data_IF_423707870461
#
_entry.id   IF_423707870461
#
_cell.length_a   1.000
_cell.length_b   1.000
_cell.length_c   1.000
_cell.angle_alpha   90.00
_cell.angle_beta   90.00
_cell.angle_gamma   90.00
#
_symmetry.space_group_name_H-M   'P 1'
#
loop_
_entity.id
_entity.type
_entity.pdbx_description
1 polymer ?
#
# COMPACT_ATOMS: atom_id res chain seq x y z
N UNK A 1 10.32 30.59 15.13
CA UNK A 1 11.24 31.00 13.85
C UNK A 1 12.48 29.80 14.00
N UNK A 2 13.10 29.93 15.02
CA UNK A 2 14.45 29.18 14.32
C UNK A 2 14.05 27.47 14.82
N UNK A 3 13.27 27.05 15.59
CA UNK A 3 13.13 25.54 14.92
C UNK A 3 12.24 24.86 13.60
N UNK A 4 11.43 25.83 13.39
CA UNK A 4 11.13 26.17 11.71
C UNK A 4 12.40 26.28 10.56
N UNK A 5 13.07 27.00 10.80
CA UNK A 5 14.13 26.73 10.05
C UNK A 5 15.24 25.94 9.89
N UNK A 6 15.67 25.55 11.18
CA UNK A 6 16.15 24.07 11.65
C UNK A 6 15.85 23.01 10.84
N UNK A 7 14.51 23.27 11.28
CA UNK A 7 13.73 21.22 10.60
C UNK A 7 14.31 21.88 9.06
N UNK A 8 13.73 22.84 8.27
CA UNK A 8 13.80 22.65 6.54
C UNK A 8 15.12 22.66 6.28
N UNK A 9 16.26 23.25 7.03
CA UNK A 9 17.67 23.16 7.02
C UNK A 9 17.93 21.10 6.78
N UNK A 10 17.39 20.62 7.87
CA UNK A 10 17.62 19.22 7.42
C UNK A 10 16.58 18.49 6.66
N UNK A 11 15.26 19.06 6.50
CA UNK A 11 14.77 18.04 5.28
C UNK A 11 15.28 18.61 4.03
N UNK A 12 15.93 19.73 3.74
CA UNK A 12 16.91 19.56 2.81
C UNK A 12 18.06 18.72 2.37
N UNK A 13 18.71 19.16 3.63
CA UNK A 13 20.16 17.56 3.97
C UNK A 13 19.88 16.41 3.64
N UNK A 14 18.64 16.04 3.86
CA UNK A 14 17.54 15.07 4.06
C UNK A 14 17.43 14.12 2.24
N UNK A 15 17.24 15.25 1.50
CA UNK A 15 16.76 15.28 0.54
C UNK A 15 17.79 15.11 -0.67
N UNK A 16 19.09 15.99 -0.36
CA UNK A 16 20.33 16.05 -1.23
C UNK A 16 20.75 14.75 -0.89
N UNK A 17 20.97 13.89 0.30
CA UNK A 17 21.25 12.82 0.82
C UNK A 17 20.79 11.68 -0.44
N UNK A 18 19.69 11.86 -0.20
CA UNK A 18 18.81 10.76 -1.02
C UNK A 18 19.15 10.67 -2.40
N UNK A 19 18.91 12.12 -2.86
CA UNK A 19 19.25 12.14 -4.46
C UNK A 19 20.59 11.53 -4.76
N UNK A 20 21.74 11.71 -3.62
CA UNK A 20 23.23 11.31 -4.14
C UNK A 20 22.82 10.10 -3.75
N UNK A 21 22.00 9.21 -2.93
CA UNK A 21 22.08 7.50 -2.74
C UNK A 21 21.20 7.49 -4.13
N UNK A 22 21.05 7.38 -4.88
CA UNK A 22 19.95 6.95 -6.05
C UNK A 22 20.92 7.28 -7.03
N UNK A 23 21.74 7.92 -6.94
CA UNK A 23 22.70 8.32 -7.88
C UNK A 23 23.67 7.40 -7.81
N UNK A 24 24.61 6.84 -6.71
CA UNK A 24 25.19 5.75 -6.39
C UNK A 24 24.45 4.61 -6.78
N UNK A 25 23.61 4.24 -5.98
CA UNK A 25 22.69 2.80 -6.45
C UNK A 25 22.76 2.45 -7.95
N UNK A 26 22.10 3.92 -8.69
CA UNK A 26 22.01 3.76 -9.99
C UNK A 26 22.26 2.32 -10.85
N UNK A 27 23.73 2.13 -10.73
CA UNK A 27 24.74 1.16 -11.30
C UNK A 27 24.65 -0.33 -10.33
N UNK A 28 23.92 -0.31 -9.40
CA UNK A 28 23.83 -2.15 -8.66
C UNK A 28 22.28 -2.18 -8.53
N UNK A 29 21.14 -1.32 -9.55
CA UNK A 29 19.98 -1.65 -9.74
C UNK A 29 19.86 -2.88 -10.48
N UNK A 30 19.00 -3.91 -9.75
CA UNK A 30 18.69 -5.64 -9.85
C UNK A 30 18.21 -5.67 -11.61
N UNK A 31 18.81 -6.60 -12.49
CA UNK A 31 18.00 -6.69 -13.82
C UNK A 31 16.38 -6.99 -14.01
N UNK A 32 15.89 -6.68 -14.80
CA UNK A 32 14.75 -7.23 -14.55
C UNK A 32 14.05 -7.65 -15.97
N UNK A 33 13.07 -8.82 -15.91
CA UNK A 33 12.61 -9.49 -16.85
C UNK A 33 11.87 -8.57 -17.74
N UNK A 34 12.13 -8.79 -18.77
CA UNK A 34 11.02 -8.09 -20.17
C UNK A 34 9.77 -8.47 -19.56
N UNK A 35 8.90 -9.03 -19.36
CA UNK A 35 7.82 -9.36 -18.68
C UNK A 35 6.94 -8.53 -17.77
N UNK A 36 8.22 -7.83 -17.26
CA UNK A 36 7.27 -6.91 -15.18
C UNK A 36 7.89 -5.84 -16.06
N UNK A 37 8.75 -5.41 -17.25
CA UNK A 37 9.10 -3.74 -17.64
C UNK A 37 7.34 -3.04 -17.19
N UNK A 38 6.61 -3.88 -18.52
CA UNK A 38 5.45 -3.02 -18.05
C UNK A 38 5.02 -2.67 -16.70
N UNK A 39 4.95 -3.49 -15.66
CA UNK A 39 4.84 -2.96 -14.11
C UNK A 39 5.29 -1.61 -13.67
N UNK A 40 6.90 -1.69 -14.13
CA UNK A 40 7.61 -0.28 -14.10
C UNK A 40 7.26 0.71 -14.54
N UNK A 41 6.88 0.54 -16.06
CA UNK A 41 6.09 1.89 -16.67
C UNK A 41 5.10 2.10 -16.11
N UNK A 42 3.92 1.46 -15.85
CA UNK A 42 2.98 1.88 -15.32
C UNK A 42 3.11 3.14 -14.03
N UNK A 43 4.04 2.26 -13.40
CA UNK A 43 4.22 3.17 -12.11
C UNK A 43 4.94 4.34 -12.42
N UNK A 44 5.96 4.69 -12.98
CA UNK A 44 6.57 5.69 -14.12
C UNK A 44 5.17 6.81 -14.29
N UNK A 45 4.53 6.38 -14.72
CA UNK A 45 3.57 6.72 -15.66
C UNK A 45 2.29 7.79 -14.97
N UNK A 46 1.72 6.18 -14.43
CA UNK A 46 0.45 6.46 -13.75
C UNK A 46 0.44 6.25 -12.53
N UNK A 47 1.52 5.27 -11.66
CA UNK A 47 1.86 5.32 -10.65
C UNK A 47 1.24 4.02 -9.75
N UNK A 48 -0.03 3.27 -10.40
CA UNK A 48 -0.52 2.22 -10.16
C UNK A 48 -0.50 1.10 -11.79
N UNK A 49 -0.34 0.17 -11.23
CA UNK A 49 -0.34 -1.36 -12.59
C UNK A 49 -1.65 -2.48 -11.37
N UNK A 50 -2.89 -2.81 -12.76
CA UNK A 50 -3.56 -3.51 -11.98
C UNK A 50 -3.07 -4.99 -12.74
N UNK A 51 -3.30 -5.91 -11.97
CA UNK A 51 -2.55 -7.38 -12.53
C UNK A 51 -3.27 -8.42 -11.67
N UNK A 52 -2.94 -9.93 -12.39
CA UNK A 52 -3.85 -10.88 -11.09
C UNK A 52 -2.60 -11.11 -10.72
N UNK A 53 -3.01 -12.40 -9.67
CA UNK A 53 -1.89 -13.48 -9.28
C UNK A 53 -1.17 -14.30 -10.26
N UNK A 54 -1.98 -14.68 -11.36
CA UNK A 54 -2.20 -15.97 -12.77
C UNK A 54 -1.35 -14.86 -13.41
N UNK A 55 -1.60 -13.79 -13.56
CA UNK A 55 -0.60 -12.81 -14.48
C UNK A 55 0.55 -12.98 -14.07
N UNK A 56 0.97 -12.47 -13.13
CA UNK A 56 2.12 -11.79 -12.20
C UNK A 56 2.79 -13.34 -11.85
N UNK A 57 2.56 -14.94 -11.55
CA UNK A 57 3.12 -15.87 -11.90
C UNK A 57 4.05 -15.80 -10.97
N UNK A 58 3.96 -15.44 -9.72
CA UNK A 58 4.58 -15.88 -8.36
C UNK A 58 5.23 -17.08 -8.14
N UNK A 59 6.14 -17.54 -7.96
CA UNK A 59 6.23 -19.28 -7.67
C UNK A 59 5.09 -19.74 -6.20
N UNK A 60 5.65 -18.93 -5.25
CA UNK A 60 5.13 -19.33 -3.68
C UNK A 60 3.17 -18.95 -3.64
N UNK A 61 2.71 -18.61 -4.74
CA UNK A 61 1.10 -17.93 -5.17
C UNK A 61 0.61 -19.00 -4.33
N UNK A 62 0.26 -20.48 -4.78
CA UNK A 62 -0.12 -21.11 -4.11
C UNK A 62 -0.48 -21.37 -2.35
N UNK A 63 0.66 -21.13 -1.90
CA UNK A 63 1.36 -21.17 -0.55
C UNK A 63 0.48 -19.88 0.24
N UNK A 64 1.26 -18.67 -0.59
CA UNK A 64 0.51 -17.53 -0.07
C UNK A 64 -0.95 -17.86 0.13
N UNK A 65 -1.82 -18.27 -1.15
CA UNK A 65 -3.13 -17.93 -0.66
C UNK A 65 -3.81 -19.33 -0.18
N UNK A 66 -3.17 -20.32 -0.03
CA UNK A 66 -3.82 -21.28 1.24
C UNK A 66 -3.76 -20.89 2.08
N UNK A 67 -2.69 -19.82 2.90
CA UNK A 67 -2.34 -19.44 4.18
C UNK A 67 -3.12 -18.36 4.25
N UNK A 68 -3.34 -17.15 3.58
CA UNK A 68 -4.68 -16.33 3.26
C UNK A 68 -6.21 -16.74 3.67
N UNK A 69 -6.14 -18.02 3.35
CA UNK A 69 -7.48 -18.77 3.16
C UNK A 69 -7.84 -18.96 5.16
N UNK A 70 -6.68 -20.09 4.97
CA UNK A 70 -6.56 -20.56 6.27
C UNK A 70 -6.75 -19.02 7.77
N UNK A 71 -5.93 -18.26 7.42
CA UNK A 71 -5.67 -17.32 8.81
C UNK A 71 -7.01 -16.10 8.85
N UNK A 72 -7.62 -16.11 7.43
CA UNK A 72 -8.72 -15.41 7.20
C UNK A 72 -10.07 -16.48 7.80
N UNK A 73 -10.47 -17.66 7.80
CA UNK A 73 -11.29 -18.48 7.97
C UNK A 73 -10.67 -18.35 9.74
N UNK A 74 -10.01 -18.25 10.54
CA UNK A 74 -9.51 -18.14 11.80
C UNK A 74 -9.24 -16.64 12.32
N UNK A 75 -9.60 -15.61 11.59
CA UNK A 75 -10.13 -14.15 11.97
C UNK A 75 -11.28 -14.12 13.15
N UNK A 76 -11.04 -13.78 14.38
CA UNK A 76 -12.15 -13.62 15.32
C UNK A 76 -13.28 -12.59 14.91
N UNK A 77 -14.72 -13.42 15.15
CA UNK A 77 -15.89 -12.55 14.72
C UNK A 77 -15.62 -11.24 15.15
N UNK A 78 -15.94 -9.92 14.69
CA UNK A 78 -15.89 -8.72 15.27
C UNK A 78 -17.55 -7.74 15.10
N UNK A 79 -17.51 -7.72 16.48
CA UNK A 79 -19.12 -7.28 16.94
C UNK A 79 -19.19 -6.24 16.82
N UNK A 80 -19.13 -5.19 15.36
CA UNK A 80 -19.21 -4.05 15.09
C UNK A 80 -20.54 -3.40 14.99
N UNK A 81 -21.90 -4.11 15.62
CA UNK A 81 -22.98 -3.27 15.67
C UNK A 81 -23.65 -1.93 16.43
N UNK A 82 -22.83 -1.63 16.97
CA UNK A 82 -22.80 -0.60 17.57
C UNK A 82 -21.95 0.82 17.51
N UNK A 83 -21.40 0.22 16.38
CA UNK A 83 -20.25 1.83 16.33
C UNK A 83 -20.59 2.34 14.54
N UNK A 84 -20.72 3.70 14.79
CA UNK A 84 -20.88 4.37 13.55
C UNK A 84 -19.66 4.62 12.66
N UNK A 85 -18.76 4.07 12.97
CA UNK A 85 -17.60 3.67 12.14
C UNK A 85 -17.08 2.56 12.59
N UNK A 86 -16.88 1.66 11.22
CA UNK A 86 -16.59 0.33 11.35
C UNK A 86 -15.27 -0.17 10.90
N UNK A 87 -13.94 0.22 11.50
CA UNK A 87 -12.63 0.33 11.34
C UNK A 87 -12.68 -1.46 10.65
N UNK A 88 -11.58 -1.62 9.72
CA UNK A 88 -10.92 -2.44 9.06
C UNK A 88 -10.48 -3.73 10.38
N UNK A 89 -10.96 -4.99 10.44
CA UNK A 89 -10.16 -5.41 11.06
C UNK A 89 -8.65 -6.48 10.61
N UNK A 90 -7.61 -5.73 10.83
CA UNK A 90 -6.23 -6.67 10.89
C UNK A 90 -5.69 -7.06 11.72
N UNK A 91 -5.04 -8.07 10.88
CA UNK A 91 -4.10 -9.14 11.30
C UNK A 91 -2.70 -8.91 10.84
N UNK A 92 -1.24 -8.73 11.49
CA UNK A 92 -0.34 -8.66 10.89
C UNK A 92 0.19 -10.48 10.81
N UNK A 93 0.88 -10.48 9.42
CA UNK A 93 0.82 -11.81 9.45
C UNK A 93 2.30 -11.81 8.72
N UNK A 94 2.96 -10.79 8.89
CA UNK A 94 4.91 -10.90 8.19
C UNK A 94 5.40 -11.80 8.48
N UNK A 95 5.51 -12.38 9.71
CA UNK A 95 6.39 -13.54 10.27
C UNK A 95 6.40 -14.76 9.77
N UNK A 96 4.76 -14.73 9.23
CA UNK A 96 4.28 -16.45 8.84
C UNK A 96 5.09 -16.89 7.34
N UNK A 97 5.61 -17.85 7.32
CA UNK A 97 6.72 -17.81 6.33
C UNK A 97 5.97 -17.76 4.27
N UNK A 98 4.94 -18.00 4.51
CA UNK A 98 4.15 -18.18 3.18
C UNK A 98 4.17 -16.59 2.50
N UNK A 99 3.62 -15.59 3.65
CA UNK A 99 3.34 -14.08 3.24
C UNK A 99 4.88 -13.57 2.79
N UNK A 100 5.79 -13.98 3.82
CA UNK A 100 7.13 -13.70 3.90
C UNK A 100 7.88 -13.72 2.49
N UNK A 101 7.78 -15.45 2.18
CA UNK A 101 8.61 -16.07 1.13
C UNK A 101 8.07 -15.05 -0.21
N UNK A 102 6.35 -15.03 -0.18
CA UNK A 102 6.38 -14.58 -1.89
C UNK A 102 6.97 -12.84 -1.87
N UNK A 103 6.46 -11.76 -0.68
CA UNK A 103 7.08 -11.17 -0.76
C UNK A 103 8.34 -10.39 -1.07
N UNK A 104 9.10 -11.59 -0.25
CA UNK A 104 10.45 -11.69 -0.63
C UNK A 104 10.96 -12.39 -2.13
N UNK A 105 10.32 -12.66 -3.01
CA UNK A 105 10.82 -13.28 -4.20
C UNK A 105 11.93 -12.39 -4.93
N UNK A 106 12.62 -12.96 -5.57
CA UNK A 106 13.60 -11.95 -6.21
C UNK A 106 13.09 -11.33 -7.61
N UNK A 107 12.19 -11.78 -8.12
CA UNK A 107 11.77 -11.48 -9.51
C UNK A 107 10.33 -9.72 -8.65
N UNK A 108 10.11 -10.07 -7.80
CA UNK A 108 9.26 -9.16 -7.42
C UNK A 108 10.05 -8.02 -6.64
N UNK A 109 11.15 -8.33 -5.77
CA UNK A 109 12.20 -7.09 -5.27
C UNK A 109 12.71 -6.49 -6.22
N UNK A 110 13.38 -7.11 -7.32
CA UNK A 110 13.76 -6.48 -8.50
C UNK A 110 13.11 -5.73 -9.30
N UNK A 111 11.88 -5.85 -9.41
CA UNK A 111 11.13 -4.55 -10.36
C UNK A 111 10.67 -3.30 -8.97
N UNK A 112 10.44 -3.63 -7.45
CA UNK A 112 10.07 -2.68 -6.74
C UNK A 112 11.47 -2.03 -6.34
N UNK A 113 12.14 -2.15 -6.38
CA UNK A 113 13.92 -1.94 -7.01
C UNK A 113 13.95 -0.76 -7.38
N UNK A 114 14.31 -1.41 -8.82
CA UNK A 114 14.10 -0.57 -9.66
C UNK A 114 12.95 0.81 -9.66
N UNK A 115 11.96 0.76 -9.41
CA UNK A 115 10.97 1.64 -9.46
C UNK A 115 11.49 2.44 -8.07
N UNK A 116 11.76 1.95 -6.67
CA UNK A 116 12.63 2.90 -5.71
C UNK A 116 13.79 3.74 -5.76
N UNK A 117 14.49 2.31 -6.79
CA UNK A 117 15.65 3.70 -6.97
C UNK A 117 17.23 3.45 -5.63
N UNK A 118 16.97 2.26 -4.61
CA UNK A 118 17.44 2.25 -3.89
C UNK A 118 17.06 0.31 -3.52
N UNK A 119 18.24 0.43 -2.34
CA UNK A 119 17.76 -1.01 -1.48
C UNK A 119 16.39 -1.10 -0.92
N UNK A 120 15.85 -2.43 -1.13
CA UNK A 120 14.28 -2.20 -0.47
C UNK A 120 14.32 -2.87 1.26
N UNK A 121 13.03 -2.45 1.24
CA UNK A 121 12.52 -2.98 3.01
C UNK A 121 11.00 -3.59 2.73
N UNK A 122 11.38 -4.76 3.16
CA UNK A 122 9.91 -5.38 2.57
C UNK A 122 9.27 -4.91 4.45
N UNK A 123 8.87 -4.13 4.82
CA UNK A 123 8.12 -3.43 5.96
C UNK A 123 7.31 -4.92 6.42
N UNK A 124 6.53 -5.12 5.72
CA UNK A 124 5.34 -6.66 6.29
C UNK A 124 4.14 -6.65 5.43
N UNK A 125 3.22 -7.11 5.78
CA UNK A 125 1.81 -7.43 5.51
C UNK A 125 1.06 -7.81 6.40
N UNK A 126 -0.02 -7.13 5.70
CA UNK A 126 -1.49 -7.09 6.72
C UNK A 126 -2.63 -8.11 5.82
N UNK A 127 -2.86 -9.01 6.95
CA UNK A 127 -4.42 -9.86 6.25
C UNK A 127 -5.67 -8.48 6.92
N UNK A 128 -6.79 -7.98 5.97
CA UNK A 128 -7.53 -7.37 6.56
C UNK A 128 -8.53 -7.70 5.68
N UNK A 129 -9.79 -7.51 6.65
CA UNK A 129 -11.46 -7.02 6.74
C UNK A 129 -12.23 -6.03 6.83
N UNK A 130 -12.06 -5.60 5.85
CA UNK A 130 -12.92 -4.40 5.43
C UNK A 130 -13.96 -4.15 5.71
N UNK A 131 -15.02 -3.83 6.67
CA UNK A 131 -16.46 -3.79 6.72
C UNK A 131 -17.02 -2.74 6.41
N UNK A 132 -18.41 -2.36 5.62
CA UNK A 132 -19.91 -1.92 5.35
C UNK A 132 -19.42 -1.05 6.57
N UNK A 133 -19.60 0.79 5.30
CA UNK A 133 -19.71 1.89 6.42
C UNK A 133 -20.27 2.90 5.46
N UNK A 134 -20.93 3.66 5.67
CA UNK A 134 -21.95 4.99 5.70
C UNK A 134 -20.83 6.24 5.14
N UNK A 135 -20.24 6.51 5.53
CA UNK A 135 -19.24 7.93 5.77
C UNK A 135 -17.90 7.78 5.62
N UNK A 136 -16.92 8.72 5.14
CA UNK A 136 -15.42 8.45 4.89
C UNK A 136 -14.97 8.94 6.08
N UNK A 137 -14.11 8.12 6.43
CA UNK A 137 -13.17 8.44 7.46
C UNK A 137 -11.89 7.63 7.17
N UNK A 138 -10.51 8.05 8.09
CA UNK A 138 -9.48 7.27 7.81
C UNK A 138 -8.91 7.09 6.21
N UNK A 139 -8.56 5.77 6.30
CA UNK A 139 -7.95 5.03 4.75
C UNK A 139 -9.23 5.26 3.75
N UNK A 140 -10.41 5.48 4.21
CA UNK A 140 -11.47 5.95 3.18
C UNK A 140 -11.73 7.67 2.64
N UNK A 141 -10.80 8.02 3.18
CA UNK A 141 -10.61 9.45 2.79
C UNK A 141 -9.31 9.46 1.43
N UNK A 142 -9.16 10.01 0.92
CA UNK A 142 -8.33 10.80 -0.05
C UNK A 142 -7.18 11.16 0.54
N UNK A 143 -5.66 10.19 0.65
CA UNK A 143 -4.65 10.52 1.41
C UNK A 143 -3.31 10.20 0.04
N UNK A 144 -2.42 10.24 0.89
CA UNK A 144 -1.00 9.62 0.23
C UNK A 144 -0.25 9.43 1.53
N UNK A 145 0.52 8.59 1.45
CA UNK A 145 0.58 7.35 2.52
C UNK A 145 2.25 8.76 3.09
N UNK A 146 3.11 8.31 3.78
CA UNK A 146 3.44 8.89 4.27
C UNK A 146 4.96 8.51 5.10
N UNK A 147 5.60 7.27 4.87
CA UNK A 147 6.65 6.59 5.42
C UNK A 147 7.94 6.95 4.87
N UNK A 148 7.89 6.91 3.38
CA UNK A 148 8.95 7.05 2.76
C UNK A 148 8.57 7.92 1.26
N UNK A 149 9.79 8.70 0.40
CA UNK A 149 9.30 8.96 -0.72
C UNK A 149 9.10 8.25 -1.82
N UNK A 150 9.27 7.16 -1.70
CA UNK A 150 8.11 6.01 -2.43
C UNK A 150 8.11 4.90 -1.54
N UNK A 151 6.73 4.57 -2.02
CA UNK A 151 6.58 3.74 -1.10
C UNK A 151 5.56 2.29 -1.99
N UNK A 152 5.82 1.29 -2.48
CA UNK A 152 5.18 0.43 -3.15
C UNK A 152 4.43 -0.42 -2.14
N UNK A 153 3.08 -0.28 -2.12
CA UNK A 153 1.84 -1.22 -1.92
C UNK A 153 1.16 -2.03 -2.68
N UNK A 154 1.52 -3.35 -2.42
CA UNK A 154 0.90 -4.33 -2.99
C UNK A 154 -0.53 -4.59 -2.35
N UNK A 155 -1.71 -4.67 -3.32
CA UNK A 155 -2.99 -5.20 -2.48
C UNK A 155 -3.75 -6.32 -3.34
N UNK A 156 -3.93 -7.35 -2.62
CA UNK A 156 -3.97 -8.57 -3.24
C UNK A 156 -5.50 -9.09 -2.79
N UNK A 157 -6.54 -8.69 -3.57
CA UNK A 157 -7.86 -9.17 -3.19
C UNK A 157 -8.13 -10.95 -3.14
N UNK A 158 -8.43 -10.85 -2.11
CA UNK A 158 -9.05 -12.67 -1.67
C UNK A 158 -10.66 -12.62 -1.77
N UNK A 159 -11.37 -11.97 -2.19
CA UNK A 159 -12.75 -12.06 -2.98
C UNK A 159 -13.09 -11.46 -4.07
N UNK A 160 -13.88 -11.84 -4.89
CA UNK A 160 -14.53 -10.52 -5.57
C UNK A 160 -14.29 -9.38 -4.91
N UNK A 161 -14.61 -8.36 -5.96
CA UNK A 161 -14.80 -7.05 -5.00
C UNK A 161 -15.40 -6.51 -6.83
N UNK A 162 -16.69 -6.03 -6.23
CA UNK A 162 -17.20 -5.28 -7.04
C UNK A 162 -17.37 -3.70 -6.09
N UNK A 163 -18.22 -2.71 -6.76
CA UNK A 163 -18.71 -1.72 -6.61
C UNK A 163 -18.89 -1.49 -5.08
N UNK A 164 -19.83 -2.00 -4.39
CA UNK A 164 -20.86 -2.87 -3.69
C UNK A 164 -19.72 -3.13 -2.39
N UNK A 165 -18.68 -3.35 -2.74
CA UNK A 165 -17.41 -4.23 -1.68
C UNK A 165 -16.20 -3.24 -1.38
N UNK A 166 -16.50 -1.74 -2.13
CA UNK A 166 -15.84 -0.91 -1.93
C UNK A 166 -14.47 -0.91 -2.22
N UNK A 167 -13.96 -0.79 -3.76
CA UNK A 167 -12.75 -1.38 -5.02
C UNK A 167 -11.72 0.15 -4.28
N UNK A 168 -10.33 -0.49 -4.25
CA UNK A 168 -9.17 1.06 -4.43
C UNK A 168 -9.44 1.72 -5.10
N UNK A 169 -9.87 2.93 -5.16
CA UNK A 169 -9.67 3.74 -6.33
C UNK A 169 -8.56 4.97 -6.54
N UNK A 170 -7.68 5.59 -7.22
CA UNK A 170 -6.79 6.60 -7.27
C UNK A 170 -6.68 7.41 -8.43
N UNK A 171 -6.13 8.84 -8.18
CA UNK A 171 -6.56 9.53 -9.31
C UNK A 171 -4.87 9.40 -9.93
N UNK A 172 -4.59 8.98 -11.14
CA UNK A 172 -3.62 8.73 -12.37
C UNK A 172 -2.52 9.90 -11.91
N UNK A 173 -1.53 9.75 -11.89
CA UNK A 173 -0.09 10.65 -11.57
C UNK A 173 -0.31 11.26 -12.74
N UNK A 174 -0.41 11.28 -13.75
CA UNK A 174 -0.84 11.96 -15.17
C UNK A 174 -1.46 12.93 -14.49
N UNK A 175 -2.64 13.28 -13.93
CA UNK A 175 -3.77 14.66 -13.42
C UNK A 175 -3.04 15.20 -12.09
N UNK A 176 -1.63 14.54 -11.59
CA UNK A 176 -1.53 15.21 -10.15
C UNK A 176 -0.15 15.27 -10.74
N UNK A 177 0.46 15.93 -11.56
CA UNK A 177 2.08 16.10 -11.43
C UNK A 177 2.39 17.25 -10.66
N UNK A 178 3.49 16.64 -10.00
CA UNK A 178 4.51 17.48 -8.41
C UNK A 178 4.25 18.86 -9.17
N UNK A 179 4.24 19.62 -10.62
CA UNK A 179 4.28 21.16 -10.35
C UNK A 179 2.66 21.51 -10.97
N UNK A 180 1.81 20.92 -10.95
CA UNK A 180 0.50 20.80 -11.75
C UNK A 180 -0.27 21.99 -10.81
N UNK A 181 -1.07 23.05 -11.12
CA UNK A 181 -1.92 23.80 -10.22
C UNK A 181 -2.39 23.13 -9.33
N UNK A 182 -3.11 21.85 -10.17
CA UNK A 182 -4.16 21.15 -9.31
C UNK A 182 -3.40 20.21 -7.96
N UNK A 183 -1.99 20.03 -8.37
CA UNK A 183 -1.35 19.04 -7.29
C UNK A 183 -1.22 20.19 -6.00
N UNK A 184 -0.58 21.67 -6.20
CA UNK A 184 -0.80 22.54 -5.09
C UNK A 184 -2.02 22.76 -5.04
N UNK A 185 -3.28 22.35 -5.14
CA UNK A 185 -4.66 23.10 -4.97
C UNK A 185 -4.51 22.04 -3.76
N UNK A 186 -4.22 20.35 -3.82
CA UNK A 186 -5.25 19.16 -3.21
C UNK A 186 -3.95 18.98 -2.42
N UNK A 187 -2.49 19.46 -2.26
CA UNK A 187 -1.64 19.26 -1.38
C UNK A 187 -1.93 20.40 -0.15
N UNK A 188 -2.66 21.80 -0.74
CA UNK A 188 -3.08 22.64 0.24
C UNK A 188 -4.47 22.17 1.21
N UNK A 189 -5.26 21.40 0.84
CA UNK A 189 -6.52 20.72 1.22
C UNK A 189 -5.72 19.30 2.25
N UNK A 190 -5.11 19.18 1.62
CA UNK A 190 -4.48 17.84 2.89
C UNK A 190 -3.54 18.31 4.05
N UNK A 191 -2.73 19.59 3.80
CA UNK A 191 -2.12 19.98 4.78
C UNK A 191 -3.29 20.67 5.56
N UNK A 192 -4.19 21.08 5.22
CA UNK A 192 -5.60 22.12 6.02
C UNK A 192 -6.34 20.67 6.59
N UNK A 193 -6.18 19.48 6.41
CA UNK A 193 -6.60 18.70 7.22
C UNK A 193 -5.63 17.87 7.93
N UNK A 194 -4.30 18.36 8.01
CA UNK A 194 -3.48 17.53 9.19
C UNK A 194 -2.74 15.92 8.55
N UNK A 195 -3.00 16.83 6.92
CA UNK A 195 -2.91 15.04 6.20
C UNK A 195 -3.45 13.88 6.29
N UNK A 196 -4.78 13.74 7.70
CA UNK A 196 -5.71 12.71 7.79
C UNK A 196 -6.43 12.63 6.00
N UNK A 197 -6.35 12.95 5.36
CA UNK A 197 -7.05 13.18 3.96
C UNK A 197 -7.98 13.87 3.51
N UNK A 198 -9.09 14.03 2.34
CA UNK A 198 -10.38 14.93 1.87
C UNK A 198 -11.11 13.98 1.49
N UNK A 199 -12.62 14.18 1.86
CA UNK A 199 -13.39 13.16 1.03
C UNK A 199 -14.21 13.91 -0.41
N UNK A 200 -14.61 12.84 -0.65
CA UNK A 200 -14.81 12.85 -2.18
C UNK A 200 -15.31 14.50 -3.00
N UNK A 201 -16.13 14.73 -2.00
CA UNK A 201 -16.90 15.87 -2.30
C UNK A 201 -15.56 17.70 -2.63
N UNK A 202 -14.25 17.39 -1.21
CA UNK A 202 -13.66 18.09 -1.73
C UNK A 202 -12.78 17.92 -2.64
N UNK A 203 -12.30 16.95 -3.11
CA UNK A 203 -11.75 16.18 -4.41
C UNK A 203 -12.26 16.26 -5.56
N UNK A 204 -13.96 16.12 -5.87
CA UNK A 204 -13.95 16.43 -7.02
C UNK A 204 -14.77 17.75 -7.72
N UNK A 205 -13.95 18.92 -6.61
CA UNK A 205 -13.63 20.61 -6.87
C UNK A 205 -12.40 20.69 -7.91
N UNK A 206 -12.13 19.72 -7.69
CA UNK A 206 -10.25 19.89 -8.39
C UNK A 206 -10.40 19.10 -9.61
N UNK A 207 -10.44 17.71 -9.27
CA UNK A 207 -10.55 16.68 -10.63
C UNK A 207 -12.20 15.61 -10.62
N UNK A 208 -12.70 16.21 -11.70
CA UNK A 208 -14.07 15.12 -11.45
C UNK A 208 -13.68 13.85 -11.71
N UNK A 209 -14.61 13.45 -10.60
CA UNK A 209 -14.96 11.86 -10.79
C UNK A 209 -14.97 10.88 -11.54
N UNK A 210 -15.09 11.34 -13.37
CA UNK A 210 -14.67 10.75 -13.88
C UNK A 210 -13.48 10.62 -14.52
N UNK A 211 -12.45 11.10 -13.89
CA UNK A 211 -10.84 10.95 -14.28
C UNK A 211 -10.38 10.20 -12.72
N UNK A 212 -11.06 9.57 -11.62
CA UNK A 212 -10.84 8.52 -10.30
C UNK A 212 -11.15 7.46 -11.41
N UNK A 213 -9.80 6.60 -10.99
CA UNK A 213 -9.90 4.79 -11.47
C UNK A 213 -10.11 3.92 -10.34
N UNK A 214 -11.31 3.75 -10.61
CA UNK A 214 -11.55 2.46 -9.43
C UNK A 214 -11.43 0.96 -9.97
N UNK A 215 -10.76 0.50 -9.39
CA UNK A 215 -9.98 -1.05 -9.62
C UNK A 215 -11.01 -2.42 -9.15
N UNK A 216 -11.92 -2.21 -9.24
CA UNK A 216 -12.73 -3.98 -9.18
C UNK A 216 -12.15 -4.94 -9.92
N UNK A 217 -12.59 -6.30 -9.37
CA UNK A 217 -11.83 -7.34 -9.88
C UNK A 217 -12.04 -8.85 -9.23
N UNK A 218 -11.53 -9.75 -9.65
CA UNK A 218 -11.97 -11.31 -9.42
C UNK A 218 -11.13 -11.28 -7.90
N UNK A 219 -11.15 -12.28 -7.47
CA UNK A 219 -10.28 -13.00 -6.03
C UNK A 219 -9.01 -12.76 -7.21
N UNK A 220 -8.09 -12.61 -6.67
CA UNK A 220 -6.34 -12.66 -6.99
C UNK A 220 -6.27 -11.46 -7.88
N UNK A 221 -7.09 -10.30 -7.98
CA UNK A 221 -6.66 -9.36 -8.75
C UNK A 221 -5.88 -8.65 -7.73
N UNK A 222 -4.46 -7.97 -8.21
CA UNK A 222 -3.30 -7.71 -7.99
C UNK A 222 -3.31 -5.87 -8.00
N UNK A 223 -2.82 -4.99 -7.10
CA UNK A 223 -2.99 -3.90 -7.13
C UNK A 223 -1.68 -3.50 -6.97
N UNK A 224 -0.87 -2.95 -7.90
CA UNK A 224 0.71 -2.50 -7.33
C UNK A 224 0.85 -1.02 -7.18
N UNK A 225 0.91 0.10 -6.23
CA UNK A 225 0.55 1.44 -6.21
C UNK A 225 1.87 2.06 -5.62
N UNK A 226 2.51 2.91 -6.03
CA UNK A 226 3.06 3.99 -5.51
C UNK A 226 2.17 4.98 -4.40
N UNK A 227 1.90 4.41 -3.18
CA UNK A 227 0.95 5.18 -2.27
C UNK A 227 1.47 6.60 -1.94
N UNK A 228 2.80 6.53 -1.96
CA UNK A 228 3.29 7.83 -1.95
C UNK A 228 3.01 9.16 -2.52
N UNK A 229 2.96 8.94 -3.74
CA UNK A 229 3.09 9.87 -5.18
C UNK A 229 1.51 10.00 -5.33
N UNK A 230 1.20 8.91 -5.37
CA UNK A 230 -0.47 8.29 -6.00
C UNK A 230 -1.68 9.02 -4.80
N UNK A 231 -2.77 9.77 -5.31
CA UNK A 231 -3.62 10.14 -4.47
C UNK A 231 -4.48 8.89 -4.22
N UNK A 232 -5.16 8.24 -3.23
CA UNK A 232 -5.81 7.34 -3.43
C UNK A 232 -6.23 6.60 -1.81
N UNK A 233 -7.41 6.02 -2.20
CA UNK A 233 -8.34 5.67 -1.07
C UNK A 233 -8.48 4.73 -1.14
N UNK A 234 -9.94 3.88 -0.27
CA UNK A 234 -10.97 3.02 -0.32
C UNK A 234 -12.35 3.55 -0.38
N UNK A 235 -12.85 3.22 -1.20
CA UNK A 235 -14.47 3.35 -1.58
C UNK A 235 -15.19 2.93 -0.35
N UNK A 236 -16.46 3.76 -0.24
CA UNK A 236 -17.51 3.26 0.53
C UNK A 236 -18.10 1.58 0.21
N UNK A 237 -18.63 1.19 1.02
CA UNK A 237 -18.69 0.07 0.91
C UNK A 237 -20.13 -0.57 1.50
N UNK A 238 -20.92 -1.45 1.24
CA UNK A 238 -22.48 -2.32 1.65
C UNK A 238 -21.84 -3.81 2.51
N UNK A 239 -21.04 -4.22 1.70
CA UNK A 239 -20.25 -5.55 2.05
C UNK A 239 -19.00 -5.65 2.51
N UNK A 240 -18.34 -6.77 2.61
CA UNK A 240 -17.21 -6.99 3.67
C UNK A 240 -16.41 -7.30 2.43
N UNK A 241 -15.41 -6.71 2.24
CA UNK A 241 -13.81 -7.04 1.61
C UNK A 241 -12.54 -7.73 2.25
N UNK A 242 -12.17 -8.84 1.92
CA UNK A 242 -10.90 -9.18 2.30
C UNK A 242 -9.47 -9.17 1.18
N UNK A 243 -8.56 -8.65 1.58
CA UNK A 243 -7.26 -8.33 1.05
C UNK A 243 -5.93 -8.44 1.56
N UNK A 244 -5.05 -8.90 1.09
CA UNK A 244 -3.99 -8.75 1.90
C UNK A 244 -3.47 -7.25 1.30
N UNK A 245 -1.97 -6.97 2.26
CA UNK A 245 -1.89 -4.89 1.70
C UNK A 245 0.07 -5.38 2.59
N UNK A 246 0.59 -5.83 0.88
CA UNK A 246 1.87 -5.67 1.82
C UNK A 246 2.75 -4.20 1.60
N UNK A 247 3.88 -3.86 2.06
CA UNK A 247 4.21 -2.63 2.10
C UNK A 247 6.01 -2.87 1.62
N UNK A 248 6.43 -1.98 1.01
CA UNK A 248 8.01 -1.83 0.64
C UNK A 248 8.54 -0.13 0.41
N UNK A 249 9.75 0.04 1.13
CA UNK A 249 9.93 1.10 1.30
C UNK A 249 11.44 0.93 0.94
N UNK A 250 12.21 2.21 0.68
CA UNK A 250 13.91 2.16 0.86
C UNK A 250 13.90 1.82 2.28
N UNK A 251 15.72 1.28 2.31
CA UNK A 251 15.93 0.86 3.31
C UNK A 251 17.09 1.32 4.12
N UNK A 252 17.24 2.45 4.79
CA UNK A 252 16.19 2.65 4.90
C UNK A 252 15.09 3.35 5.20
N UNK A 253 13.77 3.74 5.35
CA UNK A 253 12.93 4.76 5.00
C UNK A 253 13.09 5.99 5.49
N UNK A 254 12.46 7.20 5.10
CA UNK A 254 12.73 8.01 5.57
C UNK A 254 12.11 8.20 7.09
N UNK A 255 10.94 7.57 7.15
CA UNK A 255 9.81 7.85 8.33
C UNK A 255 9.95 6.23 9.23
N UNK A 256 10.67 5.73 9.18
CA UNK A 256 10.87 4.37 10.06
C UNK A 256 10.21 4.23 10.93
N UNK A 257 10.10 5.33 12.04
CA UNK A 257 8.62 5.23 13.14
C UNK A 257 7.46 5.08 12.84
N UNK A 258 6.99 5.22 11.63
CA UNK A 258 5.96 5.18 10.92
C UNK A 258 5.59 3.35 10.45
N UNK A 259 6.62 2.84 10.23
CA UNK A 259 6.50 1.42 10.02
C UNK A 259 6.69 0.80 10.58
N UNK A 260 6.50 1.11 11.68
CA UNK A 260 6.25 0.07 13.49
C UNK A 260 5.16 -1.17 13.40
N UNK A 261 3.89 -0.91 13.13
CA UNK A 261 2.68 -1.45 13.11
C UNK A 261 2.89 -2.75 12.54
N UNK A 262 3.90 -2.97 11.17
CA UNK A 262 4.24 -4.57 10.88
C UNK A 262 5.37 -5.11 11.49
N UNK A 263 5.86 -4.99 12.54
CA UNK A 263 6.38 -5.37 13.58
C UNK A 263 6.45 -5.58 15.14
N UNK A 264 5.62 -4.30 15.46
CA UNK A 264 5.07 -4.51 17.01
C UNK A 264 3.54 -5.24 17.10
N UNK A 265 3.16 -4.68 18.08
CA UNK A 265 1.54 -5.09 18.51
C UNK A 265 0.54 -4.33 18.26
N UNK A 266 0.82 -3.29 17.51
CA UNK A 266 -0.79 -2.73 16.71
C UNK A 266 -1.42 -3.09 16.91
N UNK A 267 -1.42 -4.07 15.90
CA UNK A 267 -2.39 -5.25 15.29
C UNK A 267 -2.03 -6.51 15.87
N UNK A 268 -3.16 -7.06 15.93
CA UNK A 268 -3.16 -8.84 16.60
C UNK A 268 -2.91 -9.49 15.75
N UNK A 269 -1.68 -10.28 15.70
CA UNK A 269 -0.87 -11.62 15.32
C UNK A 269 -1.78 -12.92 15.42
N UNK A 270 -1.91 -13.50 14.09
CA UNK A 270 -2.66 -14.75 14.50
C UNK A 270 -1.44 -15.61 15.17
N UNK A 271 -2.21 -16.93 15.58
CA UNK A 271 -1.21 -17.97 16.44
C UNK A 271 -0.25 -18.84 15.30
N UNK A 272 0.92 -18.82 15.63
CA UNK A 272 1.63 -19.52 14.81
C UNK A 272 1.41 -21.28 15.11
N UNK A 273 1.37 -21.93 14.15
CA UNK A 273 1.25 -23.64 14.60
C UNK A 273 2.26 -23.78 15.17
N UNK A 274 2.30 -23.91 16.64
CA UNK A 274 3.16 -24.77 17.43
C UNK A 274 3.70 -25.95 16.24
N UNK A 275 4.74 -26.30 15.64
CA UNK A 275 5.26 -27.26 15.31
C UNK A 275 5.23 -28.38 16.55
N UNK A 276 4.17 -29.24 16.75
CA UNK A 276 4.55 -30.44 17.74
C UNK A 276 5.25 -31.28 16.63
N UNK A 277 6.69 -31.07 16.69
CA UNK A 277 7.76 -32.04 16.74
C UNK A 277 7.43 -32.85 17.74
N UNK A 278 6.69 -33.28 17.82
CA UNK A 278 6.82 -34.25 19.25
C UNK A 278 8.33 -35.68 18.68
N UNK A 279 9.71 -35.48 18.90
CA UNK A 279 10.57 -36.27 18.85
C UNK A 279 10.18 -37.23 19.95
N UNK A 280 9.58 -38.57 19.23
CA UNK A 280 9.37 -39.67 19.62
C UNK A 280 11.21 -40.52 19.86
#
# INVERSE_FOLDING_TARGET
MLKAVTSKIFDLKSELEHKIALLNHASSLPTIEERDRPILDALKQEGVYITSLQKLGLESTNNLLSAASYQLSNMKKVDNSLTSQKLPQIYTVTDLPEFYTWATETRLISVIENYIGLPVAFQGVHLRKDFPNSNQFGTLLWHKDSEDRRIIKIFVYLSDVEEHHGPFEYVPLSLTGRLSRKYFQIYYKLWQSGFVGIDDQTLSQFIPKSAWQSCPGKAGTVIIVDAKNVLHHGTLRTEERSALFFVYTANPPQRPELCTQYWDDTFARPEQKLSTTKVS
#
